data_IF_846450568781
#
_entry.id   IF_846450568781
#
_cell.length_a   1.000
_cell.length_b   1.000
_cell.length_c   1.000
_cell.angle_alpha   90.00
_cell.angle_beta   90.00
_cell.angle_gamma   90.00
#
_symmetry.space_group_name_H-M   'P 1'
#
loop_
_entity.id
_entity.type
_entity.pdbx_description
1 polymer ?
#
# COMPACT_ATOMS: atom_id res chain seq x y z
N UNK A 1 -11.63 -0.28 26.03
CA UNK A 1 -10.43 0.54 25.66
C UNK A 1 -9.43 -0.15 24.64
N UNK A 2 -9.09 -0.08 23.67
CA UNK A 2 -8.01 0.02 22.97
C UNK A 2 -7.03 0.62 23.61
N UNK A 3 -5.83 0.31 24.04
CA UNK A 3 -4.74 0.49 24.67
C UNK A 3 -3.98 1.36 23.26
N UNK A 4 -4.26 2.29 22.88
CA UNK A 4 -3.44 2.65 21.93
C UNK A 4 -1.75 2.25 21.99
N UNK A 5 -1.35 1.71 21.39
CA UNK A 5 0.36 1.76 21.79
C UNK A 5 1.03 2.26 20.76
N UNK A 6 1.83 3.70 21.20
CA UNK A 6 2.06 4.65 20.74
C UNK A 6 3.57 4.19 19.90
N UNK A 7 3.91 2.68 20.29
CA UNK A 7 5.10 2.26 19.71
C UNK A 7 5.11 1.28 18.47
N UNK A 8 3.44 1.20 18.10
CA UNK A 8 2.66 -0.14 17.58
C UNK A 8 4.31 -0.11 15.78
N UNK A 9 4.63 0.66 15.53
CA UNK A 9 5.91 0.66 15.04
C UNK A 9 7.30 -0.15 15.06
N UNK A 10 7.34 0.01 16.20
CA UNK A 10 8.83 -0.82 16.21
C UNK A 10 9.07 -2.14 15.79
N UNK A 11 7.28 -3.08 16.20
CA UNK A 11 7.49 -4.23 15.69
C UNK A 11 6.55 -4.57 14.38
N UNK A 12 6.21 -3.59 13.77
CA UNK A 12 4.99 -3.76 13.02
C UNK A 12 6.28 -4.11 11.12
N UNK A 13 5.47 -5.11 10.44
CA UNK A 13 5.97 -5.31 9.30
C UNK A 13 5.61 -4.10 8.28
N UNK A 14 6.44 -3.47 7.86
CA UNK A 14 6.26 -2.99 6.48
C UNK A 14 6.09 -3.78 4.83
N UNK A 15 5.42 -2.65 4.47
CA UNK A 15 5.05 -3.32 2.92
C UNK A 15 5.30 -2.31 2.05
N UNK A 16 6.24 -2.25 1.18
CA UNK A 16 6.51 -1.16 0.11
C UNK A 16 5.75 -1.02 -0.74
N UNK A 17 4.57 -0.51 -1.57
CA UNK A 17 3.82 -0.77 -2.35
C UNK A 17 4.01 0.41 -3.33
N UNK A 18 4.13 0.09 -5.18
CA UNK A 18 4.11 0.74 -6.21
C UNK A 18 3.10 0.55 -6.64
N UNK A 19 2.20 1.33 -6.81
CA UNK A 19 0.85 1.55 -6.92
C UNK A 19 0.74 0.81 -8.58
N UNK A 20 1.58 1.67 -9.40
CA UNK A 20 1.59 1.32 -10.80
C UNK A 20 1.76 0.25 -11.04
N UNK A 21 2.40 -0.60 -10.04
CA UNK A 21 2.33 -2.03 -10.68
C UNK A 21 2.15 -2.85 -9.93
N UNK A 22 1.40 -2.82 -8.94
CA UNK A 22 0.80 -3.56 -7.72
C UNK A 22 -0.57 -4.34 -8.30
N UNK A 23 -1.59 -3.63 -8.85
CA UNK A 23 -3.08 -4.26 -9.27
C UNK A 23 -3.95 -3.51 -9.73
N UNK A 24 -3.80 -3.70 -11.45
CA UNK A 24 -4.51 -3.00 -12.38
C UNK A 24 -6.52 -3.35 -11.90
N UNK A 25 -7.44 -2.50 -11.97
CA UNK A 25 -8.37 -2.74 -11.83
C UNK A 25 -9.68 -2.51 -12.72
N UNK A 26 -9.06 -2.13 -13.52
CA UNK A 26 -10.01 -1.28 -14.93
C UNK A 26 -9.31 -2.10 -16.15
N UNK A 27 -8.50 -2.60 -16.22
CA UNK A 27 -7.70 -3.13 -17.66
C UNK A 27 -6.79 -1.99 -18.61
N UNK A 28 -6.67 -1.23 -18.14
CA UNK A 28 -5.30 0.15 -18.97
C UNK A 28 -3.97 0.10 -18.11
N UNK A 29 -3.93 -1.75 -17.81
CA UNK A 29 -2.61 -1.52 -17.60
C UNK A 29 -1.52 -1.05 -16.37
N UNK A 30 -2.22 0.05 -15.64
CA UNK A 30 -1.67 0.50 -15.13
C UNK A 30 -2.31 0.24 -13.37
N UNK A 31 -1.22 -0.14 -12.35
CA UNK A 31 -1.89 -0.72 -10.81
C UNK A 31 -2.31 0.86 -10.30
N UNK A 32 -3.57 0.54 -9.58
CA UNK A 32 -4.53 1.97 -9.21
C UNK A 32 -4.75 1.56 -7.54
N UNK A 33 -5.75 2.67 -7.19
CA UNK A 33 -5.62 2.29 -5.78
C UNK A 33 -7.11 1.68 -5.41
N UNK A 34 -7.67 0.98 -6.65
CA UNK A 34 -9.17 0.27 -6.02
C UNK A 34 -8.74 -1.01 -6.46
N UNK A 35 -7.64 -1.59 -7.52
CA UNK A 35 -6.32 -2.96 -7.46
C UNK A 35 -6.34 -2.91 -6.24
N UNK A 36 -5.49 -2.24 -5.50
CA UNK A 36 -4.71 -1.99 -4.16
C UNK A 36 -5.65 -2.46 -2.91
N UNK A 37 -6.71 -1.71 -3.11
CA UNK A 37 -7.94 -2.08 -1.82
C UNK A 37 -8.76 -3.23 -2.08
N UNK A 38 -8.57 -4.47 -3.45
CA UNK A 38 -9.02 -5.58 -3.47
C UNK A 38 -8.37 -6.51 -3.12
N UNK A 39 -7.08 -6.32 -2.91
CA UNK A 39 -5.47 -7.22 -2.05
C UNK A 39 -5.78 -7.27 -1.11
N UNK A 40 -6.11 -6.07 0.04
CA UNK A 40 -6.16 -5.91 1.38
C UNK A 40 -6.27 -7.01 2.09
N UNK A 41 -7.13 -7.81 1.84
CA UNK A 41 -7.37 -9.17 2.56
C UNK A 41 -6.15 -9.93 2.18
N UNK A 42 -5.35 -10.10 0.91
CA UNK A 42 -4.22 -11.00 0.40
C UNK A 42 -3.10 -10.11 1.35
N UNK A 43 -2.87 -8.73 1.53
CA UNK A 43 -1.89 -8.20 2.78
C UNK A 43 -2.38 -8.68 3.66
N UNK A 44 -3.15 -8.24 4.39
CA UNK A 44 -3.46 -8.73 6.04
C UNK A 44 -3.24 -10.60 6.28
N UNK A 45 -3.49 -11.15 5.32
CA UNK A 45 -2.98 -12.60 5.42
C UNK A 45 -1.63 -12.78 4.99
N UNK A 46 -0.71 -12.00 4.85
CA UNK A 46 0.54 -12.11 4.60
C UNK A 46 1.13 -11.54 6.29
N UNK A 47 0.47 -10.91 6.69
CA UNK A 47 0.51 -10.08 8.08
C UNK A 47 1.73 -8.82 8.24
N UNK A 48 1.05 -7.84 7.22
CA UNK A 48 1.15 -6.44 6.62
C UNK A 48 0.34 -5.77 8.18
N UNK A 49 1.16 -5.30 8.87
CA UNK A 49 0.73 -3.76 9.29
C UNK A 49 0.83 -2.78 8.95
N UNK A 50 1.50 -2.08 8.08
CA UNK A 50 1.47 -0.92 7.50
C UNK A 50 2.39 -1.06 6.02
N UNK A 51 1.38 -0.20 5.37
CA UNK A 51 1.57 -0.48 3.76
C UNK A 51 2.02 1.26 3.20
N UNK A 52 3.44 0.99 2.82
CA UNK A 52 4.55 1.95 2.89
C UNK A 52 4.11 2.42 1.02
N UNK A 53 3.52 3.12 1.13
CA UNK A 53 3.06 3.66 -0.50
C UNK A 53 4.32 4.62 -1.34
N UNK A 54 4.86 3.78 -2.21
CA UNK A 54 5.57 5.01 -3.43
C UNK A 54 5.04 6.12 -3.67
N UNK A 55 5.92 6.96 -4.39
CA UNK A 55 5.21 8.86 -4.55
C UNK A 55 4.08 7.93 -5.49
N UNK A 56 2.76 8.59 -5.89
CA UNK A 56 2.27 8.51 -6.51
C UNK A 56 1.57 9.78 -6.90
N UNK A 57 1.79 11.17 -6.33
CA UNK A 57 1.06 12.36 -7.05
C UNK A 57 2.27 12.35 -8.61
N UNK A 58 1.16 13.43 -9.01
CA UNK A 58 1.55 13.89 -10.34
C UNK A 58 2.77 14.36 -10.30
N UNK A 59 3.91 13.90 -10.53
CA UNK A 59 5.22 14.52 -10.94
C UNK A 59 5.17 15.26 -12.59
N UNK A 60 6.24 16.42 -12.93
CA UNK A 60 6.12 16.72 -14.14
C UNK A 60 7.07 15.73 -14.60
N UNK A 61 7.89 15.50 -14.02
CA UNK A 61 9.08 13.94 -14.61
C UNK A 61 10.17 15.01 -14.58
N UNK A 62 10.12 16.27 -14.73
CA UNK A 62 11.33 17.12 -14.80
C UNK A 62 12.56 16.41 -14.07
N UNK A 63 13.61 15.45 -14.99
CA UNK A 63 15.19 15.41 -14.45
C UNK A 63 15.72 17.11 -14.58
#
# INVERSE_FOLDING_TARGET
MTTDNPTWYKDAVFYELHLRAFKDSNGDGIGDFQGATEMLEYLEWLGVDCIWILPMYPSPLVD
#
